data_IF_557955828535
#
_entry.id   IF_557955828535
#
_cell.length_a   1.000
_cell.length_b   1.000
_cell.length_c   1.000
_cell.angle_alpha   90.00
_cell.angle_beta   90.00
_cell.angle_gamma   90.00
#
_symmetry.space_group_name_H-M   'P 1'
#
loop_
_entity.id
_entity.type
_entity.pdbx_description
1 polymer ?
#
# COMPACT_ATOMS: atom_id res chain seq x y z
N UNK A 1 17.24 -24.27 -15.18
CA UNK A 1 16.95 -23.17 -16.05
C UNK A 1 17.60 -22.39 -16.46
N UNK A 2 17.88 -21.72 -17.73
CA UNK A 2 18.81 -20.96 -18.16
C UNK A 2 17.86 -19.39 -18.02
N UNK A 3 18.79 -18.42 -17.65
CA UNK A 3 18.12 -16.95 -17.13
C UNK A 3 16.94 -16.54 -18.32
N UNK A 4 17.36 -16.46 -19.32
CA UNK A 4 16.56 -16.38 -20.74
C UNK A 4 15.52 -17.22 -21.29
N UNK A 5 15.31 -18.24 -20.58
CA UNK A 5 14.67 -19.17 -20.78
C UNK A 5 13.14 -19.03 -19.93
N UNK A 6 13.94 -18.25 -18.55
CA UNK A 6 12.65 -18.28 -17.66
C UNK A 6 11.92 -16.66 -18.04
N UNK A 7 12.54 -15.86 -18.34
CA UNK A 7 11.88 -14.74 -19.17
C UNK A 7 10.84 -14.98 -19.97
N UNK A 8 12.01 -15.75 -21.34
CA UNK A 8 10.55 -16.13 -22.28
C UNK A 8 9.10 -16.98 -21.98
N UNK A 9 9.78 -18.28 -21.21
CA UNK A 9 8.47 -18.89 -20.18
C UNK A 9 7.48 -18.22 -19.71
N UNK A 10 7.96 -17.65 -18.45
CA UNK A 10 7.06 -16.97 -17.57
C UNK A 10 6.55 -15.79 -18.01
N UNK A 11 7.56 -14.72 -18.37
CA UNK A 11 7.10 -13.43 -18.34
C UNK A 11 7.12 -12.81 -19.44
N UNK A 12 7.82 -13.33 -20.52
CA UNK A 12 7.66 -12.54 -22.10
C UNK A 12 5.71 -12.53 -22.36
N UNK A 13 5.02 -13.83 -22.04
CA UNK A 13 4.20 -13.39 -22.50
C UNK A 13 2.78 -13.50 -21.81
N UNK A 14 2.44 -11.71 -21.96
CA UNK A 14 1.69 -11.37 -21.00
C UNK A 14 0.63 -10.64 -21.64
N UNK A 15 -0.94 -10.91 -21.10
CA UNK A 15 -1.75 -10.77 -22.07
C UNK A 15 -2.04 -9.68 -21.61
N UNK A 16 -2.02 -8.60 -21.10
CA UNK A 16 -1.88 -6.95 -21.45
C UNK A 16 -0.96 -6.08 -21.68
N UNK A 17 -1.24 -5.83 -23.12
CA UNK A 17 -0.39 -4.96 -23.73
C UNK A 17 -0.98 -3.47 -23.36
N UNK A 18 -0.39 -2.58 -23.40
CA UNK A 18 -0.32 -0.93 -23.52
C UNK A 18 0.00 -0.21 -24.77
N UNK A 19 -0.65 0.40 -25.56
CA UNK A 19 -0.37 1.43 -26.21
C UNK A 19 0.97 2.64 -26.30
N UNK A 20 0.90 2.78 -24.85
CA UNK A 20 2.24 3.51 -24.56
C UNK A 20 3.30 2.50 -24.30
N UNK A 21 3.85 1.68 -24.84
CA UNK A 21 4.80 0.45 -24.60
C UNK A 21 5.37 0.15 -25.87
N UNK A 22 5.71 1.15 -26.62
CA UNK A 22 6.27 0.08 -28.16
C UNK A 22 7.47 -0.48 -27.78
N UNK A 23 8.36 -0.96 -26.96
CA UNK A 23 9.00 -1.98 -26.44
C UNK A 23 9.07 -2.15 -25.60
N UNK A 24 8.83 -3.77 -25.26
CA UNK A 24 8.46 -4.13 -23.85
C UNK A 24 10.15 -5.62 -23.86
N UNK A 25 9.54 -6.60 -23.32
CA UNK A 25 10.60 -7.74 -22.84
C UNK A 25 11.14 -8.01 -24.26
N UNK A 26 12.32 -7.76 -23.93
CA UNK A 26 12.85 -8.67 -25.11
C UNK A 26 14.00 -7.70 -26.22
N UNK A 27 14.42 -7.03 -25.59
CA UNK A 27 15.74 -5.63 -25.64
C UNK A 27 16.22 -5.71 -24.85
N UNK A 28 16.80 -4.90 -24.41
CA UNK A 28 18.23 -4.18 -23.76
C UNK A 28 17.63 -3.84 -22.54
N UNK A 29 16.34 -2.71 -22.97
CA UNK A 29 15.29 -1.76 -22.65
C UNK A 29 14.29 -1.89 -23.03
N UNK A 30 13.19 -0.95 -22.20
CA UNK A 30 11.74 -1.15 -22.50
C UNK A 30 11.87 0.22 -23.37
N UNK A 31 10.70 0.66 -24.38
CA UNK A 31 10.81 1.98 -24.98
C UNK A 31 9.42 2.54 -24.36
N UNK A 32 8.88 3.35 -23.82
CA UNK A 32 7.66 3.69 -22.95
C UNK A 32 7.39 5.39 -23.39
N UNK A 33 5.76 5.44 -23.68
CA UNK A 33 5.91 6.77 -24.01
C UNK A 33 5.04 7.48 -22.60
N UNK A 34 5.60 8.79 -22.41
CA UNK A 34 4.38 9.32 -21.31
C UNK A 34 3.57 10.16 -21.87
N UNK A 35 2.19 10.05 -21.68
CA UNK A 35 1.20 10.80 -22.51
C UNK A 35 1.93 12.90 -22.37
N UNK A 36 1.19 13.31 -22.50
CA UNK A 36 1.84 14.94 -22.95
C UNK A 36 0.57 15.53 -21.71
N UNK A 37 0.94 15.97 -20.84
CA UNK A 37 0.55 16.61 -19.76
C UNK A 37 0.31 16.14 -18.82
N UNK A 38 1.03 14.99 -18.62
CA UNK A 38 1.51 13.98 -17.71
C UNK A 38 2.81 14.13 -16.96
N UNK A 39 3.05 13.80 -15.40
CA UNK A 39 4.01 13.44 -14.88
C UNK A 39 4.22 11.79 -14.72
N UNK A 40 5.93 11.40 -15.10
CA UNK A 40 5.75 9.94 -14.25
C UNK A 40 6.02 9.85 -13.19
N UNK A 41 5.53 9.27 -12.20
CA UNK A 41 5.57 8.52 -10.61
C UNK A 41 6.11 7.68 -10.94
N UNK A 42 7.03 7.21 -10.23
CA UNK A 42 8.12 5.91 -10.24
C UNK A 42 8.22 5.73 -8.70
N UNK A 43 8.15 4.51 -8.80
CA UNK A 43 8.58 4.17 -6.96
C UNK A 43 8.99 2.30 -7.01
N UNK A 44 10.03 1.68 -6.07
CA UNK A 44 9.94 1.00 -5.94
C UNK A 44 10.23 0.02 -4.40
N UNK A 45 9.60 -0.93 -4.06
CA UNK A 45 9.66 -1.38 -2.94
C UNK A 45 10.52 -3.12 -2.97
N UNK A 46 11.07 -3.52 -2.15
CA UNK A 46 11.77 -4.94 -2.08
C UNK A 46 11.07 -5.42 -0.79
N UNK A 47 10.50 -6.90 -1.50
CA UNK A 47 10.15 -7.98 -0.55
C UNK A 47 11.29 -8.83 -0.50
N UNK A 48 11.45 -9.46 1.12
CA UNK A 48 12.39 -10.30 1.32
C UNK A 48 11.71 -11.23 2.18
N UNK A 49 12.32 -12.49 1.65
CA UNK A 49 12.04 -14.02 2.64
C UNK A 49 12.41 -13.57 3.59
N UNK A 50 11.21 -13.85 4.70
CA UNK A 50 11.99 -13.93 5.95
C UNK A 50 11.76 -13.01 7.01
N UNK A 51 11.60 -11.65 5.73
CA UNK A 51 10.89 -10.14 6.58
C UNK A 51 9.95 -9.90 6.02
N UNK A 52 9.36 -9.65 4.90
CA UNK A 52 7.94 -9.11 4.38
C UNK A 52 7.17 -10.66 4.26
N UNK A 53 7.47 -11.94 4.36
CA UNK A 53 6.72 -13.09 3.77
C UNK A 53 7.74 -14.06 4.46
N UNK A 54 7.14 -15.15 4.22
CA UNK A 54 7.34 -16.29 5.28
C UNK A 54 8.24 -17.04 3.84
N UNK A 55 9.19 -17.54 3.66
CA UNK A 55 9.73 -18.49 2.86
C UNK A 55 9.18 -19.43 2.51
N UNK A 56 8.10 -20.29 3.01
CA UNK A 56 7.01 -21.05 2.51
C UNK A 56 5.64 -20.45 1.97
N UNK A 57 5.56 -19.38 2.18
CA UNK A 57 4.53 -18.72 1.31
C UNK A 57 3.98 -18.95 -0.18
N UNK A 58 2.90 -18.72 -0.38
CA UNK A 58 2.17 -19.80 -1.96
C UNK A 58 2.96 -18.51 -2.95
N UNK A 59 3.48 -18.54 -3.71
CA UNK A 59 4.39 -18.04 -4.60
C UNK A 59 3.56 -16.57 -5.49
N UNK A 60 1.99 -16.87 -5.58
CA UNK A 60 1.16 -16.51 -6.59
C UNK A 60 0.51 -14.79 -5.58
N UNK A 61 0.80 -15.66 -4.02
CA UNK A 61 0.19 -14.57 -3.03
C UNK A 61 1.59 -13.78 -3.02
N UNK A 62 3.03 -14.21 -2.99
CA UNK A 62 4.10 -13.01 -3.20
C UNK A 62 3.83 -12.09 -4.11
N UNK A 63 3.71 -12.67 -5.15
CA UNK A 63 3.54 -11.69 -6.32
C UNK A 63 2.74 -10.47 -6.50
N UNK A 64 1.47 -11.31 -5.85
CA UNK A 64 0.38 -10.15 -5.82
C UNK A 64 0.73 -8.65 -5.17
N UNK A 65 1.10 -9.47 -3.54
CA UNK A 65 1.81 -8.38 -2.30
C UNK A 65 2.49 -7.70 -3.03
N UNK A 66 3.85 -8.29 -3.92
CA UNK A 66 4.87 -7.70 -4.03
C UNK A 66 4.70 -6.39 -5.52
N UNK A 67 3.48 -6.80 -6.29
CA UNK A 67 2.70 -5.70 -6.99
C UNK A 67 1.87 -4.89 -6.72
N UNK A 68 1.03 -5.16 -5.32
CA UNK A 68 -0.03 -4.63 -4.78
C UNK A 68 0.67 -2.82 -4.23
N UNK A 69 1.83 -3.77 -3.38
CA UNK A 69 2.34 -2.88 -2.10
C UNK A 69 2.68 -1.43 -2.91
N UNK A 70 3.59 -1.57 -4.25
CA UNK A 70 4.17 -0.26 -5.16
C UNK A 70 2.79 0.19 -5.51
N UNK A 71 1.67 -0.44 -6.01
CA UNK A 71 0.23 0.29 -6.31
C UNK A 71 -0.23 0.87 -5.21
N UNK A 72 -0.25 1.11 -4.32
CA UNK A 72 -0.01 1.40 -2.48
C UNK A 72 0.31 2.81 -2.84
N UNK A 73 2.05 2.86 -3.38
CA UNK A 73 2.34 4.08 -3.06
C UNK A 73 1.92 5.45 -4.78
N UNK A 74 1.80 4.56 -5.66
CA UNK A 74 0.96 5.36 -6.45
C UNK A 74 -0.47 5.62 -6.29
N UNK A 75 -1.00 5.10 -5.66
CA UNK A 75 -2.60 5.45 -4.89
C UNK A 75 -2.08 6.45 -4.21
N UNK A 76 -1.19 6.88 -3.41
CA UNK A 76 -0.94 7.41 -2.45
C UNK A 76 -0.59 9.25 -3.07
N UNK A 77 0.12 8.97 -4.09
CA UNK A 77 0.40 10.46 -5.29
C UNK A 77 -0.95 10.28 -6.07
N UNK A 78 -1.78 9.95 -5.97
CA UNK A 78 -3.07 10.03 -6.92
C UNK A 78 -2.54 9.39 -8.58
N UNK A 79 -1.84 8.81 -8.70
CA UNK A 79 -0.96 8.16 -10.04
C UNK A 79 -1.86 6.92 -10.49
N UNK A 80 -2.41 7.20 -11.52
CA UNK A 80 -2.93 6.08 -12.34
C UNK A 80 -1.77 5.32 -12.91
N UNK A 81 -1.73 3.82 -12.49
CA UNK A 81 -0.89 2.99 -12.67
C UNK A 81 -0.45 2.49 -14.38
N UNK A 82 0.54 1.91 -14.81
CA UNK A 82 1.10 2.23 -16.11
C UNK A 82 1.82 0.70 -16.07
N UNK A 83 3.09 0.72 -15.91
CA UNK A 83 4.13 0.05 -15.85
C UNK A 83 4.83 -0.66 -14.44
N UNK A 84 4.71 -1.89 -14.79
CA UNK A 84 5.92 -2.46 -13.62
C UNK A 84 7.34 -2.91 -14.51
N UNK A 85 8.41 -2.97 -13.63
CA UNK A 85 9.84 -4.15 -14.06
C UNK A 85 9.71 -4.75 -12.55
N UNK A 86 10.34 -6.09 -13.04
CA UNK A 86 10.56 -7.25 -12.07
C UNK A 86 11.92 -7.23 -11.63
N UNK A 87 12.40 -7.51 -11.06
CA UNK A 87 13.89 -7.90 -10.47
C UNK A 87 13.76 -8.79 -9.57
N UNK A 88 13.90 -10.31 -9.42
CA UNK A 88 13.81 -11.18 -8.73
C UNK A 88 15.47 -12.26 -8.76
N UNK A 89 15.35 -12.11 -7.08
CA UNK A 89 16.42 -13.46 -6.94
C UNK A 89 15.95 -14.38 -6.22
N UNK A 90 16.52 -15.66 -7.09
CA UNK A 90 15.89 -16.98 -6.04
C UNK A 90 17.32 -17.76 -6.21
N UNK A 91 16.90 -18.61 -4.88
CA UNK A 91 18.06 -19.32 -4.31
C UNK A 91 17.84 -20.84 -5.61
N UNK A 92 16.86 -21.26 -6.36
CA UNK A 92 16.88 -22.18 -7.24
C UNK A 92 15.28 -22.09 -7.98
N UNK A 93 15.87 -22.38 -9.56
CA UNK A 93 14.33 -21.64 -10.78
C UNK A 93 13.91 -22.97 -10.71
N UNK A 94 12.66 -23.03 -9.97
CA UNK A 94 11.95 -24.18 -9.44
C UNK A 94 10.72 -23.67 -10.03
N UNK A 95 9.90 -24.81 -11.79
CA UNK A 95 9.24 -24.30 -12.22
C UNK A 95 7.86 -24.62 -12.04
N UNK A 96 7.50 -25.32 -11.20
CA UNK A 96 6.09 -25.20 -10.01
C UNK A 96 6.02 -23.66 -9.61
N UNK A 97 7.07 -23.24 -8.82
CA UNK A 97 7.17 -22.19 -8.41
C UNK A 97 7.02 -20.60 -8.64
N UNK A 98 7.68 -20.73 -10.22
CA UNK A 98 8.10 -19.84 -11.29
C UNK A 98 6.87 -19.84 -11.91
N UNK A 99 5.59 -20.58 -12.20
CA UNK A 99 4.43 -20.67 -13.02
C UNK A 99 3.32 -20.06 -11.70
N UNK A 100 3.18 -20.31 -10.19
CA UNK A 100 2.40 -19.75 -9.65
C UNK A 100 2.90 -18.11 -9.45
N UNK A 101 4.19 -17.75 -9.41
CA UNK A 101 4.30 -16.39 -9.20
C UNK A 101 4.12 -16.19 -10.64
N UNK A 102 4.50 -16.11 -11.56
CA UNK A 102 4.03 -15.73 -12.86
C UNK A 102 2.96 -15.44 -13.32
N UNK A 103 1.98 -16.35 -12.62
CA UNK A 103 0.07 -16.30 -12.94
C UNK A 103 0.05 -15.17 -11.37
N UNK A 104 0.44 -14.93 -10.41
CA UNK A 104 0.32 -14.04 -9.33
C UNK A 104 0.55 -12.42 -10.07
N UNK A 105 1.60 -12.46 -11.36
CA UNK A 105 1.78 -11.30 -11.93
C UNK A 105 1.12 -10.66 -12.85
N UNK A 106 0.26 -11.91 -13.72
CA UNK A 106 -0.56 -11.75 -14.60
C UNK A 106 -2.12 -11.31 -14.14
N UNK A 107 -2.21 -11.78 -12.95
CA UNK A 107 -3.29 -11.62 -13.09
C UNK A 107 -3.33 -9.97 -12.06
N UNK A 108 -2.33 -9.25 -11.65
CA UNK A 108 -2.15 -8.31 -11.40
C UNK A 108 -2.52 -7.33 -12.05
N UNK A 109 -1.24 -7.58 -13.09
CA UNK A 109 -1.40 -6.74 -14.41
C UNK A 109 -2.77 -6.69 -15.07
N UNK A 110 -3.34 -7.80 -15.39
CA UNK A 110 -5.04 -7.76 -15.90
C UNK A 110 -5.68 -6.88 -15.03
N UNK A 111 -5.70 -7.37 -13.97
CA UNK A 111 -6.47 -6.66 -12.65
C UNK A 111 -6.29 -5.05 -12.93
N UNK A 112 -5.43 -4.77 -13.23
CA UNK A 112 -5.09 -2.87 -12.94
C UNK A 112 -4.95 -2.52 -13.89
N UNK A 113 -5.06 -3.35 -15.04
CA UNK A 113 -4.49 -2.88 -16.95
C UNK A 113 -3.05 -2.11 -16.74
N UNK A 114 -2.02 -2.98 -16.33
CA UNK A 114 -0.80 -2.52 -16.38
C UNK A 114 0.13 -3.42 -17.21
N UNK A 115 1.09 -3.03 -17.10
CA UNK A 115 2.28 -4.04 -18.39
C UNK A 115 3.73 -4.29 -17.81
N UNK A 116 3.65 -5.61 -17.79
CA UNK A 116 5.26 -5.78 -17.19
C UNK A 116 6.21 -5.55 -18.38
N UNK A 117 6.90 -5.03 -18.09
CA UNK A 117 7.92 -4.12 -19.34
C UNK A 117 9.23 -4.60 -19.24
N UNK A 118 10.10 -4.85 -18.42
CA UNK A 118 11.13 -5.95 -17.74
C UNK A 118 11.51 -6.20 -16.53
N UNK A 119 12.77 -6.40 -16.38
CA UNK A 119 13.09 -6.77 -15.12
C UNK A 119 14.47 -7.06 -15.44
N UNK A 120 14.72 -7.69 -14.26
CA UNK A 120 16.16 -9.17 -13.63
C UNK A 120 15.95 -10.35 -12.96
N UNK A 121 16.62 -11.25 -13.64
CA UNK A 121 16.74 -12.69 -12.64
C UNK A 121 18.02 -13.22 -12.45
N UNK A 122 18.10 -13.20 -11.04
CA UNK A 122 19.42 -13.55 -10.64
C UNK A 122 19.25 -15.07 -9.75
N UNK A 123 20.22 -15.36 -8.93
CA UNK A 123 20.56 -16.48 -8.31
C UNK A 123 20.87 -15.85 -7.38
N UNK A 124 20.09 -16.09 -6.26
CA UNK A 124 20.51 -15.65 -4.35
C UNK A 124 19.78 -15.91 -4.27
N UNK A 125 19.71 -15.37 -2.43
CA UNK A 125 18.11 -15.45 -1.48
C UNK A 125 17.20 -14.49 -1.84
N UNK A 126 15.89 -15.58 -1.99
CA UNK A 126 14.59 -14.95 -2.26
C UNK A 126 14.41 -13.45 -1.77
N UNK A 127 14.43 -12.79 -2.95
CA UNK A 127 13.90 -11.59 -2.82
C UNK A 127 13.33 -10.90 -4.05
N UNK A 128 12.21 -10.16 -4.43
CA UNK A 128 11.05 -9.55 -4.82
C UNK A 128 11.13 -8.39 -5.39
N UNK A 129 11.30 -7.24 -6.14
CA UNK A 129 11.42 -5.74 -6.13
C UNK A 129 11.22 -5.56 -7.32
N UNK A 130 9.81 -4.94 -7.40
CA UNK A 130 8.85 -4.53 -8.40
C UNK A 130 9.53 -2.70 -8.37
N UNK A 131 9.51 -2.27 -9.30
CA UNK A 131 9.26 -0.38 -9.55
C UNK A 131 7.96 -0.66 -10.43
N UNK A 132 7.41 0.05 -10.25
CA UNK A 132 6.09 0.35 -10.41
C UNK A 132 6.30 2.29 -10.87
N UNK A 133 5.83 2.31 -12.39
CA UNK A 133 5.17 3.62 -12.90
C UNK A 133 3.57 3.83 -12.95
N UNK A 134 3.14 5.32 -12.87
CA UNK A 134 2.47 5.84 -12.98
C UNK A 134 2.06 6.90 -13.87
N UNK A 135 1.04 7.90 -13.84
CA UNK A 135 0.70 8.82 -14.33
C UNK A 135 -0.10 10.23 -13.65
N UNK A 136 0.35 11.40 -13.86
CA UNK A 136 -0.61 11.86 -12.82
C UNK A 136 -0.47 13.43 -13.44
N UNK A 137 -1.33 14.09 -13.63
CA UNK A 137 -0.89 15.77 -14.15
C UNK A 137 -0.71 16.19 -12.82
N UNK A 138 1.05 17.02 -12.91
CA UNK A 138 1.89 17.55 -12.62
C UNK A 138 0.97 18.66 -11.19
N UNK A 139 -0.25 19.21 -11.33
CA UNK A 139 -0.40 20.25 -10.50
C UNK A 139 -1.60 19.12 -9.40
N UNK A 140 -1.79 17.91 -9.80
CA UNK A 140 -2.68 17.08 -8.77
C UNK A 140 -2.17 15.93 -8.35
N UNK A 141 -0.96 15.89 -8.41
CA UNK A 141 -0.35 14.76 -7.57
C UNK A 141 -0.33 15.45 -6.51
N UNK A 142 -0.33 13.91 -5.57
CA UNK A 142 -1.28 14.06 -4.13
C UNK A 142 0.23 14.03 -3.05
N UNK A 143 0.74 15.17 -2.28
CA UNK A 143 1.97 15.37 -1.86
C UNK A 143 1.94 15.05 -0.31
N UNK A 144 2.71 14.51 0.74
CA UNK A 144 2.79 14.78 2.25
C UNK A 144 3.24 16.19 2.25
N UNK A 145 3.69 17.18 1.68
CA UNK A 145 3.90 18.63 2.39
C UNK A 145 3.04 19.85 1.95
N UNK A 146 1.67 18.97 1.44
CA UNK A 146 0.69 20.08 0.93
C UNK A 146 -0.49 20.47 2.58
N UNK A 147 -0.36 19.58 3.41
CA UNK A 147 -1.23 19.80 4.63
C UNK A 147 -1.01 20.80 5.45
N UNK A 148 -2.12 21.39 5.84
CA UNK A 148 -2.56 22.82 7.01
C UNK A 148 -2.57 21.93 7.96
N UNK A 149 -2.39 23.38 8.78
CA UNK A 149 -3.32 23.38 10.09
C UNK A 149 -4.87 23.67 9.50
N UNK A 150 -5.28 22.96 10.44
CA UNK A 150 -7.23 22.62 10.59
C UNK A 150 -7.61 21.86 9.61
N UNK A 151 -7.13 21.35 8.60
CA UNK A 151 -7.14 20.46 8.14
C UNK A 151 -7.93 18.95 8.86
N UNK A 152 -8.65 18.81 8.53
CA UNK A 152 -9.16 17.21 8.85
C UNK A 152 -8.56 15.73 8.49
N UNK A 153 -7.99 15.23 9.19
CA UNK A 153 -7.45 14.07 9.25
C UNK A 153 -8.50 12.59 8.69
N UNK A 154 -8.36 11.84 7.62
CA UNK A 154 -8.95 10.63 7.54
C UNK A 154 -8.28 9.52 6.82
N UNK A 155 -8.61 8.62 7.11
CA UNK A 155 -8.02 6.79 6.56
C UNK A 155 -9.20 6.28 6.07
N UNK A 156 -8.59 5.51 4.94
CA UNK A 156 -9.54 4.57 4.86
C UNK A 156 -9.54 2.75 5.15
N UNK A 157 -10.69 2.67 4.89
CA UNK A 157 -10.73 0.91 5.03
C UNK A 157 -10.69 0.83 6.54
N UNK A 158 -10.10 -0.30 7.19
CA UNK A 158 -9.72 -0.53 8.34
C UNK A 158 -8.29 -0.78 8.68
N UNK A 159 -7.89 -0.26 10.09
CA UNK A 159 -6.53 -0.09 10.75
C UNK A 159 -6.22 -1.66 11.54
N UNK A 160 -4.58 -1.98 11.54
CA UNK A 160 -4.51 -2.92 12.12
C UNK A 160 -4.44 -4.55 12.02
N UNK A 161 -5.94 -4.90 11.09
CA UNK A 161 -5.86 -6.07 10.33
C UNK A 161 -4.94 -6.92 9.78
N UNK A 162 -3.84 -6.54 8.85
CA UNK A 162 -3.00 -7.10 8.98
C UNK A 162 -1.99 -7.43 9.68
N UNK A 163 -1.78 -6.65 10.73
CA UNK A 163 -0.74 -7.13 12.21
C UNK A 163 -1.30 -7.80 12.45
N UNK A 164 -3.12 -7.86 12.64
CA UNK A 164 -3.17 -9.20 13.73
C UNK A 164 -2.79 -10.72 13.20
N UNK A 165 -3.17 -10.55 11.51
CA UNK A 165 -2.99 -11.54 10.33
C UNK A 165 -1.55 -12.09 10.57
N UNK A 166 -0.76 -11.04 10.11
CA UNK A 166 0.65 -11.44 11.18
C UNK A 166 1.10 -12.32 12.36
N UNK A 167 0.19 -11.85 13.24
CA UNK A 167 0.62 -12.52 14.83
C UNK A 167 -0.22 -14.13 14.24
N UNK A 168 -1.43 -13.97 13.86
CA UNK A 168 -1.86 -15.27 14.02
C UNK A 168 -0.69 -16.49 13.01
N UNK A 169 -0.27 -15.55 11.59
CA UNK A 169 0.23 -16.65 11.27
C UNK A 169 2.09 -17.26 11.63
N UNK A 170 1.97 -15.95 12.62
CA UNK A 170 3.37 -16.64 13.38
C UNK A 170 3.16 -17.17 14.36
N UNK A 171 1.99 -18.24 15.05
CA UNK A 171 1.35 -18.63 16.22
C UNK A 171 1.65 -17.77 17.11
N UNK A 172 1.59 -16.37 17.39
CA UNK A 172 1.82 -15.39 18.48
C UNK A 172 0.36 -15.73 19.21
N UNK A 173 -0.51 -15.54 18.23
CA UNK A 173 -2.07 -15.18 18.80
C UNK A 173 -3.07 -16.52 17.84
N UNK A 174 -4.48 -16.50 18.52
CA UNK A 174 -5.03 -17.16 18.15
C UNK A 174 -6.50 -16.66 18.14
N UNK A 175 -7.42 -16.62 16.85
CA UNK A 175 -8.59 -16.57 16.56
C UNK A 175 -9.39 -17.63 16.68
N UNK A 176 -10.40 -17.49 17.45
CA UNK A 176 -11.20 -18.82 17.25
C UNK A 176 -12.37 -19.06 16.33
N UNK A 177 -12.69 -18.06 15.56
CA UNK A 177 -13.71 -17.80 14.50
C UNK A 177 -12.80 -17.51 13.22
N UNK A 178 -13.13 -19.14 12.63
CA UNK A 178 -12.26 -19.34 10.92
C UNK A 178 -12.63 -18.13 10.43
N UNK A 179 -14.04 -17.57 10.36
CA UNK A 179 -14.32 -16.73 9.05
C UNK A 179 -13.16 -15.33 9.42
N UNK A 180 -13.28 -14.90 10.57
CA UNK A 180 -12.26 -14.22 11.44
C UNK A 180 -10.83 -13.87 10.70
N UNK A 181 -10.13 -15.20 11.28
CA UNK A 181 -8.83 -15.45 10.99
C UNK A 181 -8.80 -15.22 9.49
N UNK A 182 -9.39 -15.78 8.50
CA UNK A 182 -9.02 -16.21 6.88
C UNK A 182 -9.49 -14.58 6.40
N UNK A 183 -10.44 -13.72 6.89
CA UNK A 183 -10.45 -12.34 6.58
C UNK A 183 -9.20 -11.86 7.00
N UNK A 184 -8.91 -11.79 8.47
CA UNK A 184 -7.65 -11.10 8.73
C UNK A 184 -5.84 -11.70 8.31
N UNK A 185 -5.93 -12.60 8.01
CA UNK A 185 -5.02 -13.54 6.94
C UNK A 185 -5.04 -13.09 5.13
N UNK A 186 -6.29 -12.55 4.79
CA UNK A 186 -6.68 -12.04 3.48
C UNK A 186 -6.39 -10.35 3.37
N UNK A 187 -6.12 -10.03 4.63
CA UNK A 187 -5.79 -8.57 4.62
C UNK A 187 -4.20 -8.36 4.54
N UNK A 188 -3.36 -9.36 5.40
CA UNK A 188 -2.21 -9.20 5.04
C UNK A 188 -1.61 -10.14 3.79
N UNK A 189 -2.10 -10.65 3.16
CA UNK A 189 -1.17 -11.66 2.06
C UNK A 189 -2.06 -10.99 0.55
N UNK A 190 -3.25 -10.01 0.91
CA UNK A 190 -3.97 -9.55 -0.59
C UNK A 190 -3.78 -8.27 0.12
N UNK A 191 -3.68 -7.03 -0.07
CA UNK A 191 -3.72 -5.90 0.24
C UNK A 191 -4.38 -5.21 -1.28
N UNK A 192 -4.90 -3.94 -0.99
CA UNK A 192 -5.85 -3.58 -2.17
C UNK A 192 -5.57 -2.41 -2.00
N UNK A 193 -4.35 -1.77 -2.92
CA UNK A 193 -4.41 -0.56 -3.28
C UNK A 193 -5.68 0.47 -3.29
N UNK A 194 -5.56 1.45 -3.16
CA UNK A 194 -6.55 2.08 -3.38
C UNK A 194 -6.57 3.47 -4.18
N UNK A 195 -6.00 2.90 -5.34
CA UNK A 195 -5.77 3.57 -6.83
C UNK A 195 -6.88 4.70 -6.75
N UNK A 196 -8.59 3.98 -7.10
CA UNK A 196 -9.23 4.73 -7.48
C UNK A 196 -9.91 5.50 -6.47
N UNK A 197 -9.60 5.67 -5.00
CA UNK A 197 -9.25 6.37 -4.05
C UNK A 197 -8.58 7.28 -4.77
N UNK A 198 -7.19 7.26 -4.69
CA UNK A 198 -6.44 8.25 -4.71
C UNK A 198 -6.51 9.10 -6.30
N UNK A 199 -6.73 8.77 -6.82
CA UNK A 199 -7.36 9.35 -7.98
C UNK A 199 -8.50 10.61 -7.62
N UNK A 200 -9.60 9.87 -6.78
CA UNK A 200 -10.94 10.56 -6.69
C UNK A 200 -10.20 11.98 -5.50
N UNK A 201 -9.25 11.92 -4.67
CA UNK A 201 -8.96 12.74 -4.09
C UNK A 201 -8.33 13.92 -4.45
N UNK A 202 -7.92 13.40 -5.88
CA UNK A 202 -6.79 15.01 -6.69
C UNK A 202 -7.84 16.53 -6.54
N UNK A 203 -7.43 17.54 -6.43
CA UNK A 203 -7.90 18.49 -6.16
C UNK A 203 -8.78 18.61 -5.05
N UNK A 204 -9.22 17.46 -4.40
CA UNK A 204 -9.93 17.65 -2.81
C UNK A 204 -8.63 17.64 -1.95
N UNK A 205 -7.81 16.44 -1.43
CA UNK A 205 -7.11 16.10 -0.80
C UNK A 205 -6.11 17.35 -0.71
N UNK A 206 -5.38 17.62 0.39
CA UNK A 206 -4.31 18.57 0.71
C UNK A 206 -3.35 17.87 0.51
N UNK A 207 -3.05 16.99 1.79
CA UNK A 207 -2.04 15.65 1.58
C UNK A 207 -2.39 14.35 1.76
N UNK A 208 -1.55 13.19 0.79
CA UNK A 208 -1.78 11.88 0.93
C UNK A 208 -0.52 11.15 1.23
N UNK A 209 -0.56 9.82 2.21
CA UNK A 209 -0.05 8.82 2.62
C UNK A 209 -0.43 7.44 1.77
N UNK A 210 0.18 5.94 1.79
CA UNK A 210 -0.53 5.33 2.28
C UNK A 210 0.13 4.63 3.70
N UNK A 211 -0.27 3.68 4.27
CA UNK A 211 -0.26 3.20 5.57
C UNK A 211 0.38 1.88 4.97
N UNK A 212 2.27 1.92 5.66
CA UNK A 212 2.90 0.98 5.16
C UNK A 212 3.27 0.37 6.83
N UNK A 213 3.67 1.22 7.39
CA UNK A 213 4.42 1.09 8.69
C UNK A 213 3.77 1.91 9.92
N UNK A 214 2.20 1.41 9.74
CA UNK A 214 1.46 1.98 10.92
C UNK A 214 1.20 3.49 10.93
N UNK A 215 -0.55 3.30 11.55
CA UNK A 215 -1.16 4.93 11.19
C UNK A 215 0.22 6.21 12.26
N UNK A 216 1.17 5.68 13.37
CA UNK A 216 1.60 6.38 14.37
C UNK A 216 3.12 7.13 13.77
N UNK A 217 3.67 6.06 12.89
CA UNK A 217 4.58 6.57 11.84
C UNK A 217 4.29 7.07 10.44
N UNK A 218 3.36 6.63 9.66
CA UNK A 218 3.31 7.36 8.70
C UNK A 218 2.85 8.52 8.82
N UNK A 219 1.99 9.20 9.67
CA UNK A 219 1.06 10.71 9.59
C UNK A 219 2.09 11.04 10.48
N UNK A 220 3.52 11.15 11.15
CA UNK A 220 4.74 11.49 11.21
C UNK A 220 5.24 12.36 9.86
N UNK A 221 5.44 11.56 8.57
CA UNK A 221 5.72 11.86 7.63
C UNK A 221 5.03 13.19 7.28
N UNK A 222 3.59 13.16 6.87
CA UNK A 222 3.26 14.38 6.50
C UNK A 222 3.34 15.34 7.58
N UNK A 223 3.39 15.18 9.08
CA UNK A 223 3.59 16.31 10.09
C UNK A 223 5.23 17.30 9.47
N UNK A 224 5.90 16.32 9.34
CA UNK A 224 7.61 16.43 9.18
C UNK A 224 6.96 17.42 7.71
N UNK A 225 6.85 16.86 6.57
CA UNK A 225 6.24 17.64 5.56
C UNK A 225 6.00 18.45 5.54
N UNK A 226 4.70 18.58 6.12
CA UNK A 226 3.90 20.14 6.14
C UNK A 226 4.31 20.85 7.17
N UNK A 227 5.32 20.68 8.21
CA UNK A 227 5.65 21.41 9.54
C UNK A 227 4.33 21.57 10.39
N UNK A 228 3.61 20.95 10.65
CA UNK A 228 2.22 20.67 11.12
C UNK A 228 2.19 19.64 12.04
N UNK A 229 1.45 19.94 13.02
CA UNK A 229 1.03 18.97 14.05
C UNK A 229 -0.43 18.06 14.03
N UNK A 230 -0.35 17.20 14.65
CA UNK A 230 -2.12 16.45 14.60
C UNK A 230 -2.46 15.99 16.15
N UNK A 231 -4.02 16.20 15.90
CA UNK A 231 -5.06 15.48 16.87
C UNK A 231 -5.17 14.47 16.57
N UNK A 232 -5.42 12.93 17.18
CA UNK A 232 -5.58 11.56 16.52
C UNK A 232 -6.44 11.27 17.71
N UNK A 233 -7.90 10.96 17.47
CA UNK A 233 -8.78 9.96 18.71
C UNK A 233 -9.21 8.57 18.01
N UNK A 234 -8.12 8.29 19.08
CA UNK A 234 -7.96 6.59 18.64
C UNK A 234 -9.39 5.69 19.49
N UNK A 235 -10.32 6.31 19.28
CA UNK A 235 -11.66 6.51 19.82
C UNK A 235 -12.35 5.83 18.51
N UNK A 236 -11.85 6.79 17.70
CA UNK A 236 -12.64 6.83 16.00
C UNK A 236 -11.66 6.21 14.83
N UNK A 237 -10.88 5.26 15.46
CA UNK A 237 -10.29 4.24 14.31
C UNK A 237 -11.23 3.64 13.94
N UNK A 238 -11.17 3.40 12.42
CA UNK A 238 -11.95 2.15 12.02
C UNK A 238 -11.19 0.86 12.12
N UNK A 239 -12.07 -0.46 12.74
CA UNK A 239 -11.44 -1.30 13.44
C UNK A 239 -12.32 -2.23 12.39
N UNK A 240 -12.22 -3.32 12.10
CA UNK A 240 -12.70 -4.20 11.39
C UNK A 240 -13.95 -5.50 12.06
N UNK A 241 -14.88 -5.84 11.83
CA UNK A 241 -15.24 -6.29 12.89
C UNK A 241 -14.87 -7.98 13.53
N UNK A 242 -14.07 -8.01 12.40
CA UNK A 242 -12.77 -9.44 12.68
C UNK A 242 -11.90 -8.88 13.73
N UNK A 243 -11.50 -7.62 14.05
CA UNK A 243 -10.52 -7.49 14.91
C UNK A 243 -11.50 -7.25 16.01
N UNK A 244 -12.28 -6.36 15.96
CA UNK A 244 -13.06 -6.17 17.67
C UNK A 244 -14.17 -7.49 18.07
N UNK A 245 -14.03 -8.52 17.29
CA UNK A 245 -14.33 -9.92 17.73
C UNK A 245 -13.39 -10.52 18.50
N UNK A 246 -12.44 -10.64 17.84
CA UNK A 246 -11.28 -11.52 17.94
C UNK A 246 -10.60 -10.88 19.03
N UNK A 247 -10.08 -10.03 19.97
CA UNK A 247 -9.29 -9.55 20.83
C UNK A 247 -9.59 -8.46 21.74
N UNK A 248 -9.03 -8.51 23.01
CA UNK A 248 -8.79 -6.89 23.54
C UNK A 248 -9.31 -5.78 22.97
N UNK A 249 -10.01 -4.93 23.10
CA UNK A 249 -10.26 -3.21 23.03
C UNK A 249 -9.45 -2.78 22.52
N UNK A 250 -8.29 -2.33 24.13
CA UNK A 250 -6.81 -2.07 24.01
C UNK A 250 -5.63 -3.17 22.79
N UNK A 251 -5.59 -4.12 22.75
CA UNK A 251 -4.79 -4.82 21.81
C UNK A 251 -4.87 -4.25 20.35
N UNK A 252 -6.37 -3.98 20.25
CA UNK A 252 -6.79 -3.62 18.70
C UNK A 252 -6.50 -2.50 18.22
N UNK A 253 -6.33 -1.41 19.55
CA UNK A 253 -6.53 -0.15 19.34
C UNK A 253 -4.49 0.18 18.91
N UNK A 254 -3.38 -0.83 20.13
CA UNK A 254 -2.24 -0.46 19.56
C UNK A 254 -2.09 -1.25 18.15
N UNK A 255 -2.42 -2.78 17.62
CA UNK A 255 -2.73 -2.65 16.30
C UNK A 255 -2.62 -1.92 15.31
N UNK A 256 -3.65 -1.06 15.35
CA UNK A 256 -4.09 0.14 14.75
C UNK A 256 -3.95 1.37 14.65
N UNK A 257 -2.68 1.45 15.87
CA UNK A 257 -2.08 2.56 15.79
C UNK A 257 -0.13 2.26 14.87
N UNK A 258 0.02 0.58 15.01
CA UNK A 258 1.49 0.73 15.01
C UNK A 258 1.61 -0.57 14.21
N UNK A 259 0.85 -1.40 13.75
CA UNK A 259 1.05 -2.43 12.59
C UNK A 259 1.17 -1.84 11.25
N UNK A 260 1.71 -2.27 10.47
CA UNK A 260 1.99 -1.83 9.50
C UNK A 260 1.39 -3.02 8.55
N UNK A 261 1.09 -2.61 7.09
CA UNK A 261 0.90 -3.70 5.80
C UNK A 261 -0.37 -3.45 5.52
N UNK A 262 -1.19 -2.57 6.39
CA UNK A 262 -2.69 -2.15 5.96
C UNK A 262 -2.61 -2.04 4.58
N UNK A 263 -1.94 -1.02 3.74
CA UNK A 263 -1.78 -0.07 2.48
C UNK A 263 -3.21 0.58 2.11
N UNK A 264 -3.61 0.92 3.64
CA UNK A 264 -5.08 1.61 3.20
C UNK A 264 -4.44 3.60 3.22
N UNK A 265 -4.96 4.21 2.48
CA UNK A 265 -4.68 5.69 2.31
C UNK A 265 -4.78 7.13 3.89
N UNK A 266 -4.00 7.71 4.15
CA UNK A 266 -4.11 8.32 5.07
C UNK A 266 -3.89 10.09 4.65
N UNK A 267 -5.49 10.77 4.37
CA UNK A 267 -5.34 11.82 3.73
C UNK A 267 -5.86 12.83 4.22
N UNK A 268 -5.14 14.23 4.43
CA UNK A 268 -5.79 15.56 4.83
C UNK A 268 -6.43 16.09 4.10
N UNK A 269 -7.75 16.91 4.48
CA UNK A 269 -8.84 17.68 3.63
C UNK A 269 -9.05 18.55 4.62
N UNK A 270 -9.43 20.52 3.88
CA UNK A 270 -10.16 21.55 4.53
C UNK A 270 -11.48 20.79 4.69
N UNK A 271 -11.47 21.44 5.75
CA UNK A 271 -13.37 22.11 6.16
C UNK A 271 -14.25 21.91 5.32
N UNK A 272 -13.61 23.04 4.33
CA UNK A 272 -14.53 23.32 3.61
C UNK A 272 -14.57 22.90 1.76
N UNK A 273 -13.66 21.43 1.62
CA UNK A 273 -14.00 20.46 0.42
C UNK A 273 -14.11 19.26 1.45
N UNK A 274 -15.18 19.44 2.56
CA UNK A 274 -15.82 18.56 2.89
C UNK A 274 -16.90 17.58 2.22
N UNK A 275 -17.70 18.54 1.96
CA UNK A 275 -18.79 18.00 0.78
C UNK A 275 -18.48 17.51 -0.39
N UNK A 276 -17.07 17.82 -1.02
CA UNK A 276 -16.77 17.17 -2.65
C UNK A 276 -16.05 16.21 -1.97
N UNK A 277 -15.59 15.67 -0.77
CA UNK A 277 -14.96 14.25 -0.39
C UNK A 277 -16.02 13.76 -0.13
N UNK A 278 -17.04 13.95 0.25
CA UNK A 278 -17.89 13.00 0.25
C UNK A 278 -18.83 12.45 -0.86
N UNK A 279 -18.83 13.14 -1.78
CA UNK A 279 -19.53 12.92 -3.47
C UNK A 279 -18.13 12.55 -4.10
N UNK A 280 -17.25 12.59 -4.42
CA UNK A 280 -16.03 12.09 -4.60
C UNK A 280 -16.10 10.27 -3.92
N UNK A 281 -16.05 10.06 -2.62
CA UNK A 281 -15.65 8.58 -2.04
C UNK A 281 -17.29 7.69 -2.38
N UNK A 282 -18.75 8.28 -2.53
CA UNK A 282 -19.36 8.06 -2.47
C UNK A 282 -19.50 6.66 -3.85
N UNK A 283 -18.58 6.98 -4.61
CA UNK A 283 -18.51 5.91 -5.93
C UNK A 283 -17.34 5.03 -5.89
N UNK A 284 -16.70 5.27 -4.06
CA UNK A 284 -15.43 4.31 -4.46
C UNK A 284 -15.50 2.83 -3.68
N UNK A 285 -16.93 2.37 -3.16
CA UNK A 285 -17.46 1.95 -2.30
C UNK A 285 -15.72 1.22 -1.56
N UNK A 286 -15.67 2.47 -1.17
CA UNK A 286 -14.35 2.23 -0.02
C UNK A 286 -14.85 3.14 1.42
N UNK A 287 -14.92 2.33 2.73
CA UNK A 287 -15.29 3.59 3.44
C UNK A 287 -14.24 4.47 4.27
N UNK A 288 -14.80 5.10 4.81
CA UNK A 288 -13.57 6.46 5.08
C UNK A 288 -14.28 6.98 6.35
N UNK A 289 -13.08 7.29 7.15
CA UNK A 289 -13.59 7.87 8.64
C UNK A 289 -12.48 8.91 8.65
N UNK A 290 -12.90 10.52 9.14
CA UNK A 290 -12.29 11.23 10.13
C UNK A 290 -12.01 10.65 11.49
N UNK A 291 -10.48 10.81 11.48
CA UNK A 291 -9.70 10.32 12.74
C UNK A 291 -9.48 11.52 13.59
N UNK A 292 -9.32 12.72 13.34
CA UNK A 292 -8.56 13.63 14.14
C UNK A 292 -8.64 14.85 13.14
N UNK A 293 -7.68 16.22 13.39
CA UNK A 293 -7.47 17.28 12.83
C UNK A 293 -5.91 17.90 12.93
N UNK A 294 -5.44 18.77 12.11
CA UNK A 294 -4.52 18.83 11.88
C UNK A 294 -4.03 20.34 12.86
N UNK A 295 -2.85 20.43 13.13
CA UNK A 295 -3.03 22.00 14.24
C UNK A 295 -1.45 22.72 13.80
N UNK A 296 -0.92 23.41 14.09
CA UNK A 296 -0.12 24.54 14.37
C UNK A 296 1.19 24.44 15.37
N UNK A 297 1.12 23.02 15.68
CA UNK A 297 2.18 22.71 16.47
C UNK A 297 3.25 21.95 15.70
N UNK A 298 3.99 22.27 15.39
CA UNK A 298 5.18 21.31 14.26
C UNK A 298 5.73 20.13 14.70
N UNK A 299 5.40 19.43 13.97
CA UNK A 299 5.92 17.81 14.37
C UNK A 299 5.19 16.84 15.84
N UNK A 300 4.34 17.62 16.26
CA UNK A 300 3.64 17.27 17.57
C UNK A 300 2.46 16.34 16.99
N UNK A 301 2.64 14.75 17.37
CA UNK A 301 1.45 14.00 17.67
C UNK A 301 0.92 13.66 18.81
N UNK A 302 -0.44 13.94 19.07
CA UNK A 302 -0.86 14.12 20.25
C UNK A 302 -2.36 13.04 19.79
N UNK A 303 -2.39 12.32 20.49
CA UNK A 303 -3.12 10.85 20.92
C UNK A 303 -4.36 11.25 21.93
N UNK A 304 -5.56 11.01 21.51
CA UNK A 304 -6.82 11.49 22.88
C UNK A 304 -7.64 9.77 22.40
N UNK A 305 -7.52 9.57 24.03
CA UNK A 305 -8.98 9.01 24.28
C UNK A 305 -10.24 9.08 24.68
N UNK A 306 -11.55 9.41 24.12
CA UNK A 306 -12.12 10.10 24.61
C UNK A 306 -11.52 11.46 25.36
N UNK A 307 -11.40 12.08 24.24
CA UNK A 307 -10.47 13.79 24.87
C UNK A 307 -9.82 13.72 25.14
N UNK A 308 -9.44 12.55 26.20
CA UNK A 308 -7.97 12.86 27.33
C UNK A 308 -6.96 12.36 26.55
N UNK A 309 -5.84 13.06 27.06
CA UNK A 309 -4.10 12.86 26.43
C UNK A 309 -4.20 11.65 26.75
N UNK A 310 -3.62 10.64 25.62
CA UNK A 310 -3.01 9.34 25.95
C UNK A 310 -1.58 9.30 25.97
N UNK A 311 -0.45 8.99 26.92
CA UNK A 311 1.10 9.14 26.42
C UNK A 311 1.27 7.25 25.50
N UNK A 312 1.32 7.59 24.41
CA UNK A 312 1.50 6.03 23.52
C UNK A 312 2.96 6.09 23.06
N UNK A 313 3.98 4.66 23.32
CA UNK A 313 5.00 4.76 22.72
C UNK A 313 4.36 4.04 21.65
N UNK A 314 4.95 5.30 20.69
CA UNK A 314 4.41 4.64 18.81
C UNK A 314 5.89 4.19 18.21
N UNK A 315 5.88 2.52 18.08
CA UNK A 315 6.86 1.80 17.55
C UNK A 315 6.30 1.15 16.30
N UNK A 316 6.44 2.18 15.04
CA UNK A 316 6.57 1.46 14.11
C UNK A 316 7.20 0.66 13.53
N UNK A 317 7.61 -0.07 12.44
CA UNK A 317 8.04 -0.95 11.66
C UNK A 317 9.10 -0.32 11.91
N UNK A 318 10.56 -0.71 11.63
CA UNK A 318 11.67 -0.07 11.40
C UNK A 318 12.79 -1.24 11.10
N UNK A 319 13.56 -1.14 9.72
CA UNK A 319 14.50 -2.18 9.28
C UNK A 319 15.75 -2.38 10.18
N UNK A 320 16.14 -0.79 10.49
CA UNK A 320 17.45 -0.37 11.38
C UNK A 320 17.24 -0.14 12.25
#
# INVERSE_FOLDING_TARGET
MQEFSIIDTFFKQQSHQRKDVLLGIGDDAALTLVPAGQALVTTTDTLLAGVHFLASADPCIIARKAVAVNLSDLAAMGAEPAWISLSISMPVADDTWLTAFASGIAEMTQFYSIQLIGGDTVQGPLAVTITAQGFVPPEQALLRSKAKPGDLVYVTGTLGDAGLGLDILLDKTTVKDEDNTQYLLSRLHNPTPRLFVGTSLRRIANACIDLSDGLSSDIRHILKASSCGAIIHVDKLPLSKAMRESIDPQKAVDYALSAGDDYELLFTVSEEQKGKLEIAMANTNVPFTCIGQLNGMSNKLELRLNNNVIDYQTTGYQHF
#
